data_IF_958264319373
#
_entry.id   IF_958264319373
#
_cell.length_a   1.000
_cell.length_b   1.000
_cell.length_c   1.000
_cell.angle_alpha   90.00
_cell.angle_beta   90.00
_cell.angle_gamma   90.00
#
_symmetry.space_group_name_H-M   'P 1'
#
loop_
_entity.id
_entity.type
_entity.pdbx_description
1 polymer ?
#
# COMPACT_ATOMS: atom_id res chain seq x y z
N UNK A 1 -2.01 18.83 -5.10
CA UNK A 1 -0.96 18.26 -4.59
C UNK A 1 -0.23 19.89 -4.38
N UNK A 2 0.44 19.09 -2.60
CA UNK A 2 1.73 20.33 -2.29
C UNK A 2 2.61 20.54 -3.15
N UNK A 3 3.97 20.81 -2.74
CA UNK A 3 4.99 21.47 -3.66
C UNK A 3 6.06 20.45 -2.69
N UNK A 4 5.50 19.86 -1.57
CA UNK A 4 6.30 18.84 -0.83
C UNK A 4 5.66 17.39 -0.01
N UNK A 5 4.29 17.52 0.05
CA UNK A 5 3.41 16.63 0.08
C UNK A 5 3.06 16.03 -1.07
N UNK A 6 3.59 14.32 -1.51
CA UNK A 6 2.96 13.89 -2.59
C UNK A 6 1.62 13.10 -2.02
N UNK A 7 1.65 11.86 -2.72
CA UNK A 7 0.40 11.17 -2.95
C UNK A 7 0.22 10.56 -1.75
N UNK A 8 1.41 10.26 -1.14
CA UNK A 8 1.54 8.97 0.19
C UNK A 8 3.15 9.96 0.74
N UNK A 9 2.69 11.28 1.48
CA UNK A 9 3.50 12.14 2.20
C UNK A 9 4.89 12.84 1.53
N UNK A 10 6.07 13.17 2.46
CA UNK A 10 7.06 13.62 1.88
C UNK A 10 8.27 12.37 1.73
N UNK A 11 8.50 12.82 0.32
CA UNK A 11 9.36 11.42 0.08
C UNK A 11 10.56 12.18 -0.86
N UNK A 12 12.11 11.35 -0.44
CA UNK A 12 13.05 11.84 -1.24
C UNK A 12 14.10 11.17 -1.10
N UNK A 13 15.34 11.24 -1.87
CA UNK A 13 16.74 11.01 -1.24
C UNK A 13 16.81 11.33 -0.10
N UNK A 14 17.10 10.01 0.66
CA UNK A 14 17.62 10.49 2.07
C UNK A 14 18.53 11.48 2.33
N UNK A 15 18.97 12.40 2.65
CA UNK A 15 20.15 13.38 3.28
C UNK A 15 20.30 14.10 1.73
N UNK A 16 19.66 14.14 1.16
CA UNK A 16 19.84 15.07 -0.15
C UNK A 16 18.51 15.89 -0.44
N UNK A 17 17.32 15.32 -0.34
CA UNK A 17 16.28 15.91 -0.66
C UNK A 17 15.32 15.65 0.50
N UNK A 18 15.88 14.97 1.40
CA UNK A 18 14.75 14.54 2.69
C UNK A 18 15.88 14.64 4.10
N UNK A 19 16.62 15.77 4.07
CA UNK A 19 17.51 15.97 4.96
C UNK A 19 16.59 16.06 6.84
N UNK A 20 18.02 15.61 7.41
CA UNK A 20 17.62 15.67 8.94
C UNK A 20 16.89 17.50 9.20
N UNK A 21 17.01 18.50 8.42
CA UNK A 21 16.39 20.02 8.78
C UNK A 21 15.11 19.88 8.20
N UNK A 22 14.59 19.16 7.09
CA UNK A 22 13.40 19.29 6.36
C UNK A 22 12.85 18.41 7.41
N UNK A 23 13.08 17.33 8.30
CA UNK A 23 12.46 16.08 9.09
C UNK A 23 12.25 17.31 10.23
N UNK A 24 13.06 17.66 10.86
CA UNK A 24 12.71 18.61 12.20
C UNK A 24 11.72 19.70 12.20
N UNK A 25 11.90 20.25 10.66
CA UNK A 25 10.60 21.02 10.67
C UNK A 25 9.19 20.45 10.26
N UNK A 26 9.19 19.31 9.40
CA UNK A 26 8.05 18.45 9.51
C UNK A 26 7.71 18.12 10.97
N UNK A 27 8.69 17.49 12.10
CA UNK A 27 8.20 16.97 13.44
C UNK A 27 7.60 18.39 13.91
N UNK A 28 7.94 19.47 13.80
CA UNK A 28 7.82 20.75 14.32
C UNK A 28 5.92 21.14 14.06
N UNK A 29 5.97 21.15 12.83
CA UNK A 29 4.74 21.42 11.90
C UNK A 29 3.75 20.88 12.16
N UNK A 30 4.30 19.33 11.77
CA UNK A 30 2.95 18.33 11.91
C UNK A 30 2.18 18.28 13.65
N UNK A 31 3.72 18.49 14.44
CA UNK A 31 3.15 18.56 16.17
C UNK A 31 2.08 19.92 16.13
N UNK A 32 2.76 20.93 15.90
CA UNK A 32 1.98 22.21 15.78
C UNK A 32 0.51 21.99 15.34
N UNK A 33 0.41 21.59 13.94
CA UNK A 33 -1.09 21.87 13.34
C UNK A 33 -2.03 20.62 13.96
N UNK A 34 -1.34 19.47 14.27
CA UNK A 34 -2.09 18.07 14.77
C UNK A 34 -2.91 18.57 16.06
N UNK A 35 -1.80 18.98 16.91
CA UNK A 35 -2.13 19.19 18.06
C UNK A 35 -2.76 20.73 18.96
N UNK A 36 -3.24 21.82 17.68
CA UNK A 36 -3.09 22.85 18.07
C UNK A 36 -4.64 23.63 19.04
N UNK A 37 -5.37 22.65 18.81
CA UNK A 37 -6.96 22.59 19.31
C UNK A 37 -6.50 21.24 20.77
N UNK A 38 -5.50 20.88 21.07
CA UNK A 38 -5.40 19.94 22.34
C UNK A 38 -5.40 20.95 23.60
N UNK A 39 -5.98 20.53 24.62
CA UNK A 39 -5.62 21.17 25.58
C UNK A 39 -4.73 20.13 26.92
N UNK A 40 -4.26 19.04 26.43
CA UNK A 40 -3.60 17.86 26.97
C UNK A 40 -2.21 18.08 26.19
N UNK A 41 -0.67 17.38 27.02
CA UNK A 41 0.28 17.25 26.20
C UNK A 41 0.07 16.23 24.79
N UNK A 42 0.43 16.33 23.91
CA UNK A 42 0.03 15.71 22.37
C UNK A 42 0.97 14.32 23.08
N UNK A 43 0.48 13.28 22.32
CA UNK A 43 1.02 11.79 22.00
C UNK A 43 1.51 11.66 20.73
N UNK A 44 2.09 11.33 20.15
CA UNK A 44 2.65 11.21 19.14
C UNK A 44 3.67 9.80 18.52
N UNK A 45 2.94 8.93 18.00
CA UNK A 45 3.83 7.53 17.73
C UNK A 45 4.72 7.92 16.33
N UNK A 46 6.01 7.26 16.36
CA UNK A 46 6.92 7.60 15.40
C UNK A 46 7.09 5.80 15.20
N UNK A 47 7.06 5.64 14.10
CA UNK A 47 7.57 3.66 13.80
C UNK A 47 8.50 4.11 12.54
N UNK A 48 9.14 2.89 12.14
CA UNK A 48 10.43 3.39 10.82
C UNK A 48 10.16 1.75 10.12
N UNK A 49 10.64 2.02 9.02
CA UNK A 49 11.02 0.55 7.87
C UNK A 49 12.66 0.23 8.77
N UNK A 50 13.40 -0.40 8.00
CA UNK A 50 14.71 -1.07 8.21
C UNK A 50 15.90 -0.04 7.45
N UNK A 51 15.88 0.68 6.97
CA UNK A 51 16.31 1.79 6.34
C UNK A 51 17.40 2.45 6.99
N UNK A 52 18.78 2.41 6.76
CA UNK A 52 19.77 3.08 7.56
C UNK A 52 19.55 4.57 7.85
N UNK A 53 18.80 5.36 6.91
CA UNK A 53 18.59 7.18 7.26
C UNK A 53 17.22 7.04 8.27
N UNK A 54 16.74 5.74 8.21
CA UNK A 54 15.70 6.09 9.41
C UNK A 54 15.73 6.72 11.06
N UNK A 55 17.43 6.06 11.04
CA UNK A 55 17.52 6.52 12.76
C UNK A 55 17.58 8.35 12.83
N UNK A 56 18.49 8.93 10.96
CA UNK A 56 18.78 9.81 11.35
C UNK A 56 17.60 10.77 11.07
N UNK A 57 16.41 10.62 10.53
CA UNK A 57 15.25 11.44 10.27
C UNK A 57 14.39 11.44 11.20
N UNK A 58 14.47 10.17 11.86
CA UNK A 58 13.49 9.59 13.17
C UNK A 58 14.09 10.16 14.72
N UNK A 59 15.58 10.93 14.26
CA UNK A 59 16.00 11.69 15.69
C UNK A 59 15.66 13.24 15.17
N UNK A 60 15.68 13.95 13.85
CA UNK A 60 15.70 14.47 13.65
C UNK A 60 13.82 14.72 13.53
N UNK A 61 12.77 14.58 13.42
CA UNK A 61 11.76 14.12 14.08
C UNK A 61 11.34 14.28 15.19
N UNK A 62 11.76 13.74 15.73
CA UNK A 62 11.51 13.91 17.82
C UNK A 62 11.70 14.90 18.44
N UNK A 63 12.76 15.49 17.53
CA UNK A 63 13.67 16.43 18.23
C UNK A 63 12.67 17.50 17.83
N UNK A 64 11.95 18.18 16.53
CA UNK A 64 10.77 18.74 16.03
C UNK A 64 9.41 18.37 16.91
N UNK A 65 9.59 17.11 16.67
CA UNK A 65 8.25 16.83 17.95
C UNK A 65 8.10 17.87 19.12
N UNK A 66 9.07 16.89 19.99
CA UNK A 66 9.41 17.82 21.02
C UNK A 66 9.75 18.90 21.65
N UNK A 67 10.12 19.79 20.21
CA UNK A 67 9.97 21.38 20.75
C UNK A 67 8.54 21.82 20.58
N UNK A 68 7.70 21.16 19.91
CA UNK A 68 5.71 21.11 20.36
C UNK A 68 5.56 20.97 21.47
N UNK A 69 6.36 20.78 22.70
CA UNK A 69 5.78 19.88 23.96
C UNK A 69 5.18 18.56 23.48
N UNK A 70 5.29 18.14 22.38
CA UNK A 70 4.71 16.13 22.35
C UNK A 70 5.52 15.32 23.26
N UNK A 71 4.65 14.61 23.63
CA UNK A 71 5.18 13.37 24.38
C UNK A 71 5.39 12.01 22.96
N UNK A 72 6.41 11.88 22.56
CA UNK A 72 7.05 10.81 21.60
C UNK A 72 7.11 9.94 21.92
N UNK A 73 6.78 8.26 21.15
CA UNK A 73 6.72 7.39 21.61
C UNK A 73 7.33 6.43 20.42
N UNK A 74 8.85 5.99 20.71
CA UNK A 74 9.18 5.33 19.64
C UNK A 74 8.95 3.53 19.47
N UNK A 75 8.93 3.52 18.11
CA UNK A 75 7.92 2.00 18.55
C UNK A 75 8.81 0.93 18.02
N UNK A 76 9.74 1.62 17.31
CA UNK A 76 11.06 1.12 16.68
C UNK A 76 10.47 0.74 15.38
N UNK A 77 10.89 -0.82 14.48
CA UNK A 77 10.91 -1.07 13.69
C UNK A 77 9.67 -1.59 13.06
N UNK A 78 8.58 -1.32 12.86
CA UNK A 78 7.44 -1.68 12.74
C UNK A 78 6.77 -1.44 11.15
N UNK A 79 5.56 -2.41 10.95
CA UNK A 79 5.22 -2.04 10.17
C UNK A 79 4.24 -0.76 9.27
N UNK A 80 4.30 -0.03 8.48
CA UNK A 80 3.15 1.48 8.37
C UNK A 80 1.76 0.91 8.71
N UNK A 81 1.19 0.18 8.67
CA UNK A 81 -0.53 -0.48 9.42
C UNK A 81 -0.22 -0.90 10.70
N UNK A 82 0.99 -0.89 11.34
CA UNK A 82 1.20 -1.23 12.41
C UNK A 82 1.05 0.11 13.64
N UNK A 83 1.53 0.94 12.53
CA UNK A 83 1.48 2.46 12.97
C UNK A 83 0.21 3.27 13.08
N UNK A 84 -0.90 2.79 12.11
CA UNK A 84 -1.84 3.35 12.06
C UNK A 84 -2.69 2.66 13.04
N UNK A 85 -3.14 1.22 13.50
CA UNK A 85 -3.63 0.33 14.33
C UNK A 85 -3.00 1.25 15.67
N UNK A 86 -1.93 1.05 16.29
CA UNK A 86 -0.87 1.68 17.69
C UNK A 86 -1.60 2.66 17.39
N UNK A 87 -1.64 3.99 16.66
CA UNK A 87 -2.14 5.10 17.32
C UNK A 87 -3.40 4.99 17.64
N UNK A 88 -4.44 4.45 17.15
CA UNK A 88 -5.84 3.89 17.91
C UNK A 88 -5.96 3.48 19.03
N UNK A 89 -4.96 2.08 18.89
CA UNK A 89 -5.01 1.25 20.25
C UNK A 89 -4.10 2.29 21.47
N UNK A 90 -3.23 2.51 21.33
CA UNK A 90 -2.04 3.61 22.71
C UNK A 90 -3.13 5.51 22.76
N UNK A 91 -4.44 5.54 22.15
CA UNK A 91 -5.29 6.15 22.09
C UNK A 91 -4.01 7.85 21.82
N UNK A 92 -3.16 7.48 21.12
CA UNK A 92 -2.42 8.83 20.57
C UNK A 92 -3.42 9.82 19.67
N UNK A 93 -2.22 11.11 19.69
CA UNK A 93 -3.22 12.22 19.23
C UNK A 93 -2.85 12.10 17.58
N UNK A 94 -1.34 11.29 16.93
CA UNK A 94 -0.74 10.98 15.49
C UNK A 94 -0.30 9.80 15.63
N UNK A 95 0.16 9.41 14.61
CA UNK A 95 1.55 8.57 14.19
C UNK A 95 2.19 8.98 13.21
N UNK A 96 3.42 8.80 13.54
CA UNK A 96 4.54 8.92 11.90
C UNK A 96 4.77 7.70 11.44
N UNK A 97 4.88 7.82 10.41
CA UNK A 97 5.87 6.58 9.40
C UNK A 97 7.05 7.23 9.08
N UNK A 98 8.50 6.46 9.42
CA UNK A 98 9.14 6.75 8.19
C UNK A 98 9.65 5.74 7.28
N UNK A 99 9.37 5.61 6.26
CA UNK A 99 9.22 4.98 4.75
C UNK A 99 9.15 5.56 3.98
N UNK A 100 9.92 4.91 2.74
CA UNK A 100 9.41 5.14 1.60
C UNK A 100 8.78 3.70 0.65
N UNK A 101 8.24 2.66 1.66
CA UNK A 101 7.67 1.48 0.80
C UNK A 101 8.65 0.70 -0.16
N UNK A 102 8.04 0.44 -1.41
CA UNK A 102 8.82 -0.54 -1.89
C UNK A 102 9.99 0.18 -2.92
N UNK A 103 10.50 2.02 -2.08
CA UNK A 103 11.83 2.22 -3.33
C UNK A 103 12.95 1.54 -2.81
N UNK A 104 14.15 1.87 -3.41
CA UNK A 104 15.58 1.30 -3.22
C UNK A 104 15.84 2.33 -1.92
N UNK A 105 16.87 1.18 -0.72
CA UNK A 105 17.03 2.03 0.11
C UNK A 105 17.92 3.91 0.37
N UNK A 106 18.15 4.13 -0.60
CA UNK A 106 18.92 5.52 -0.69
C UNK A 106 17.04 6.35 -0.82
N UNK A 107 16.22 6.04 -0.57
CA UNK A 107 14.81 6.85 -0.60
C UNK A 107 14.32 6.38 1.00
N UNK A 108 13.25 7.62 1.21
CA UNK A 108 13.12 7.66 2.53
C UNK A 108 11.56 8.68 2.42
N UNK A 109 10.76 8.58 3.84
CA UNK A 109 10.06 9.16 3.34
C UNK A 109 9.46 9.37 4.72
N UNK A 110 8.11 10.82 5.37
CA UNK A 110 7.31 10.86 6.48
C UNK A 110 6.27 10.77 6.08
N UNK A 111 5.39 9.62 6.46
CA UNK A 111 3.87 9.95 6.28
C UNK A 111 3.52 10.18 7.61
N UNK A 112 2.24 10.49 7.81
CA UNK A 112 1.46 11.16 9.06
C UNK A 112 0.22 10.18 9.06
N UNK A 113 -0.65 9.70 10.47
CA UNK A 113 -2.08 9.72 10.38
C UNK A 113 -2.27 10.13 11.35
N UNK A 114 -3.60 10.43 11.58
CA UNK A 114 -4.41 10.88 12.40
C UNK A 114 -4.77 10.33 14.01
N UNK A 115 -5.56 10.48 14.64
CA UNK A 115 -5.27 10.01 16.02
C UNK A 115 -6.73 8.51 15.56
N UNK A 116 -7.36 8.23 14.33
CA UNK A 116 -8.22 7.89 13.99
C UNK A 116 -6.98 6.71 13.24
N UNK A 117 -6.34 6.64 12.95
CA UNK A 117 -5.49 6.01 12.22
C UNK A 117 -5.52 6.20 10.77
N UNK A 118 -6.09 7.25 10.19
CA UNK A 118 -6.11 7.40 9.01
C UNK A 118 -5.33 8.35 8.20
N UNK A 119 -4.83 8.14 7.12
CA UNK A 119 -3.74 9.36 6.89
C UNK A 119 -4.50 10.42 6.63
N UNK A 120 -3.57 11.70 6.55
CA UNK A 120 -4.49 13.01 7.10
C UNK A 120 -4.81 13.37 5.33
N UNK A 121 -5.60 14.49 5.61
CA UNK A 121 -6.69 14.56 4.51
C UNK A 121 -5.46 15.82 3.69
N UNK A 122 -5.54 16.37 2.43
CA UNK A 122 -4.91 17.40 1.61
C UNK A 122 -4.58 18.15 2.06
N UNK A 123 -5.86 19.15 3.34
CA UNK A 123 -6.01 20.60 3.58
C UNK A 123 -5.40 20.28 4.68
N UNK A 124 -5.27 19.21 5.61
CA UNK A 124 -3.64 19.40 6.88
C UNK A 124 -2.64 19.01 6.00
N UNK A 125 -2.64 18.40 5.01
CA UNK A 125 -0.87 18.18 4.20
C UNK A 125 -0.26 19.51 4.10
N UNK A 126 -1.31 20.39 3.30
CA UNK A 126 -1.23 21.54 2.39
C UNK A 126 -1.03 22.87 3.85
N UNK A 127 -1.94 22.61 5.30
CA UNK A 127 -1.56 23.30 6.17
C UNK A 127 0.29 23.44 7.00
N UNK A 128 0.48 21.66 6.81
CA UNK A 128 1.60 21.29 7.77
C UNK A 128 2.85 22.59 6.82
N UNK A 129 2.43 22.15 5.35
CA UNK A 129 3.65 22.21 4.31
C UNK A 129 3.81 24.04 4.20
N UNK A 130 2.68 24.69 4.49
CA UNK A 130 2.74 26.45 4.97
C UNK A 130 3.85 26.68 6.21
N UNK A 131 3.82 25.81 7.08
CA UNK A 131 4.50 26.24 8.23
C UNK A 131 5.82 25.62 7.49
N UNK A 132 6.09 24.61 6.91
CA UNK A 132 7.51 24.18 6.89
C UNK A 132 8.56 24.89 5.83
N UNK A 133 7.50 25.66 4.74
CA UNK A 133 8.02 26.32 3.91
C UNK A 133 8.45 27.95 4.55
N UNK A 134 7.54 28.06 5.56
CA UNK A 134 7.66 29.51 5.88
C UNK A 134 6.29 30.33 5.55
N UNK A 135 5.55 30.17 4.71
CA UNK A 135 4.80 31.06 4.35
C UNK A 135 3.86 31.22 5.88
N UNK A 136 3.82 30.59 6.44
CA UNK A 136 2.77 30.57 8.15
C UNK A 136 4.05 30.50 8.83
N UNK A 137 4.31 31.08 10.21
CA UNK A 137 5.24 30.69 11.47
C UNK A 137 4.13 30.14 12.66
N UNK A 138 5.01 29.54 13.10
CA UNK A 138 4.41 29.33 14.30
C UNK A 138 4.90 30.32 15.61
N UNK A 139 4.14 31.12 16.18
CA UNK A 139 4.04 32.42 16.62
C UNK A 139 4.67 32.33 18.15
N UNK A 140 4.65 31.04 18.91
CA UNK A 140 5.40 30.51 20.37
C UNK A 140 5.82 29.03 20.48
N UNK A 141 6.80 28.82 21.61
CA UNK A 141 7.17 27.71 21.11
C UNK A 141 7.19 27.38 22.86
N UNK A 142 6.57 25.90 23.00
CA UNK A 142 6.72 25.88 24.50
C UNK A 142 7.96 25.88 25.89
N UNK A 143 8.12 26.22 26.63
CA UNK A 143 9.43 26.87 27.13
C UNK A 143 9.07 25.76 28.72
N UNK A 144 10.50 25.82 29.28
CA UNK A 144 10.36 25.05 30.62
C UNK A 144 10.03 23.56 30.49
N UNK A 145 9.06 23.26 32.18
CA UNK A 145 8.53 22.06 31.67
C UNK A 145 7.13 21.46 30.60
N UNK A 146 6.87 22.55 30.14
CA UNK A 146 6.41 22.57 28.34
C UNK A 146 7.04 21.67 27.56
N UNK A 147 7.95 21.52 27.40
CA UNK A 147 9.29 21.23 26.42
C UNK A 147 8.72 19.58 26.86
N UNK A 148 8.55 19.01 25.00
CA UNK A 148 7.87 17.87 24.96
C UNK A 148 9.42 16.91 25.52
N UNK A 149 9.12 15.55 25.33
CA UNK A 149 9.82 14.20 25.78
C UNK A 149 9.52 13.00 25.15
N UNK A 150 10.69 12.12 25.14
CA UNK A 150 10.71 10.68 24.83
C UNK A 150 9.97 9.74 25.63
N UNK A 151 9.34 8.87 25.44
CA UNK A 151 8.86 7.49 26.25
C UNK A 151 9.01 6.02 25.52
N UNK A 152 9.95 5.65 25.64
CA UNK A 152 9.99 4.11 25.19
C UNK A 152 8.78 3.59 25.37
N UNK A 153 8.59 2.65 24.50
CA UNK A 153 7.19 1.45 24.74
C UNK A 153 8.58 0.10 23.87
N UNK A 154 8.33 -0.68 24.51
CA UNK A 154 8.91 -1.84 24.10
C UNK A 154 7.72 -2.90 23.87
N UNK A 155 6.56 -2.79 23.51
CA UNK A 155 5.94 -3.55 22.86
C UNK A 155 4.88 -3.81 21.82
N UNK A 156 5.68 -2.87 21.39
CA UNK A 156 4.91 -2.35 19.72
C UNK A 156 4.53 -3.56 18.84
N UNK A 157 5.70 -4.26 18.57
CA UNK A 157 5.55 -5.36 17.58
C UNK A 157 5.09 -6.16 18.24
N UNK A 158 4.82 -6.72 19.54
CA UNK A 158 3.69 -7.63 20.20
C UNK A 158 2.59 -7.12 20.44
N UNK A 159 1.78 -6.12 20.57
CA UNK A 159 0.89 -5.31 20.78
C UNK A 159 -0.23 -5.53 19.25
N UNK A 160 1.22 -5.50 18.15
CA UNK A 160 0.72 -5.44 16.75
C UNK A 160 0.13 -6.70 16.08
N UNK A 161 1.13 -7.65 16.89
CA UNK A 161 1.01 -9.13 16.65
C UNK A 161 -0.18 -9.85 17.51
N UNK A 162 -0.50 -9.35 18.25
CA UNK A 162 -1.28 -9.63 18.98
C UNK A 162 -2.66 -9.82 18.55
N UNK A 163 -3.11 -8.03 18.00
CA UNK A 163 -4.08 -7.67 17.00
C UNK A 163 -4.12 -8.44 15.66
N UNK A 164 -3.06 -8.47 14.80
CA UNK A 164 -2.95 -9.29 13.66
C UNK A 164 -3.07 -10.89 13.69
N UNK A 165 -2.89 -11.30 14.61
CA UNK A 165 -3.29 -12.73 15.20
C UNK A 165 -5.05 -13.14 15.36
N UNK A 166 -5.21 -11.93 15.97
CA UNK A 166 -6.87 -12.01 16.65
C UNK A 166 -7.64 -11.69 15.12
N UNK A 167 -6.90 -11.43 14.18
CA UNK A 167 -8.30 -11.16 12.98
C UNK A 167 -8.40 -12.49 12.22
N UNK A 168 -8.20 -13.13 12.69
CA UNK A 168 -8.56 -14.89 12.20
C UNK A 168 -9.10 -15.68 13.35
N UNK A 169 -9.83 -16.28 12.84
CA UNK A 169 -10.43 -17.71 14.04
C UNK A 169 -9.87 -19.10 14.02
N UNK A 170 -8.92 -19.13 13.41
CA UNK A 170 -8.20 -20.64 12.80
C UNK A 170 -6.75 -20.34 12.96
N UNK A 171 -6.34 -21.57 13.89
CA UNK A 171 -5.01 -21.99 13.31
C UNK A 171 -4.85 -21.93 12.33
N UNK A 172 -3.29 -22.28 12.49
CA UNK A 172 -2.59 -22.41 10.80
C UNK A 172 -1.71 -23.66 10.41
N UNK A 173 -2.11 -24.78 11.71
CA UNK A 173 -1.32 -26.07 11.69
C UNK A 173 -1.30 -26.79 11.28
N UNK A 174 -0.04 -27.19 10.49
CA UNK A 174 0.23 -28.05 9.59
C UNK A 174 0.56 -27.33 8.26
N UNK A 175 0.52 -25.88 7.78
CA UNK A 175 0.50 -25.39 7.01
C UNK A 175 2.16 -25.21 7.01
N UNK A 176 2.97 -25.28 5.94
CA UNK A 176 4.08 -24.54 5.81
C UNK A 176 3.80 -23.72 4.05
N UNK A 177 4.90 -22.59 4.82
CA UNK A 177 4.39 -20.79 4.37
C UNK A 177 6.16 -20.47 4.05
N UNK A 178 6.19 -20.15 3.26
CA UNK A 178 7.48 -19.64 2.73
C UNK A 178 7.18 -17.89 2.66
N UNK A 179 7.86 -17.29 3.27
CA UNK A 179 7.45 -15.84 3.50
C UNK A 179 9.44 -14.96 3.03
N UNK A 180 8.75 -14.07 2.29
CA UNK A 180 9.65 -12.82 2.06
C UNK A 180 9.28 -11.24 2.79
N UNK A 181 10.43 -11.07 3.67
CA UNK A 181 9.86 -9.88 4.60
C UNK A 181 10.93 -8.71 3.58
N UNK A 182 11.14 -8.56 2.59
CA UNK A 182 11.89 -7.97 1.87
C UNK A 182 12.82 -7.07 2.53
N UNK A 183 13.41 -8.00 3.53
CA UNK A 183 14.72 -7.41 4.64
C UNK A 183 13.74 -5.56 5.35
N UNK A 184 12.27 -5.72 5.05
CA UNK A 184 11.56 -4.33 5.24
C UNK A 184 11.05 -4.71 6.73
N UNK A 185 9.99 -3.92 7.38
CA UNK A 185 9.39 -3.64 8.63
C UNK A 185 8.59 -5.31 9.22
N UNK A 186 8.51 -6.39 8.19
CA UNK A 186 7.50 -7.34 8.44
C UNK A 186 8.61 -8.28 9.40
N UNK A 187 10.06 -8.06 9.10
CA UNK A 187 10.79 -9.20 9.18
C UNK A 187 10.80 -10.14 10.83
N UNK A 188 10.26 -8.95 11.54
CA UNK A 188 9.91 -9.49 12.77
C UNK A 188 7.86 -10.14 13.21
N UNK A 189 7.78 -8.82 12.37
CA UNK A 189 6.11 -9.38 12.91
C UNK A 189 5.40 -10.25 12.34
N UNK A 190 5.77 -10.52 10.98
CA UNK A 190 5.31 -11.64 10.05
C UNK A 190 5.55 -12.87 10.55
N UNK A 191 6.94 -13.13 10.57
CA UNK A 191 7.21 -14.39 11.33
C UNK A 191 7.13 -14.74 12.60
N UNK A 192 6.37 -13.49 13.73
CA UNK A 192 6.21 -14.38 14.78
C UNK A 192 4.65 -14.34 14.98
N UNK A 193 3.98 -13.50 14.30
CA UNK A 193 2.45 -13.96 13.83
C UNK A 193 1.86 -15.40 13.44
N UNK A 194 2.79 -15.62 12.53
CA UNK A 194 2.61 -16.77 11.77
C UNK A 194 2.41 -18.24 12.28
N UNK A 195 4.22 -17.97 13.43
CA UNK A 195 4.61 -19.26 14.59
C UNK A 195 3.45 -19.28 15.39
N UNK A 196 2.85 -17.92 15.96
CA UNK A 196 1.78 -18.27 16.91
C UNK A 196 0.30 -18.81 16.88
N UNK A 197 0.46 -18.59 15.16
CA UNK A 197 -0.89 -19.32 14.93
C UNK A 197 -0.24 -20.53 14.35
N UNK A 198 0.74 -21.10 14.65
CA UNK A 198 1.20 -22.67 14.72
C UNK A 198 1.65 -23.03 13.19
N UNK A 199 1.87 -22.16 12.08
CA UNK A 199 2.58 -22.58 10.81
C UNK A 199 3.91 -23.02 11.33
N UNK A 200 4.40 -23.47 10.16
CA UNK A 200 5.60 -23.99 9.59
C UNK A 200 6.23 -22.94 8.42
N UNK A 201 7.18 -21.78 9.06
CA UNK A 201 7.50 -20.64 8.33
C UNK A 201 8.58 -20.97 8.15
N UNK A 202 9.00 -20.45 7.11
CA UNK A 202 10.42 -20.90 6.53
C UNK A 202 10.42 -19.04 5.23
N UNK A 203 11.66 -18.64 6.33
CA UNK A 203 11.76 -16.81 5.77
C UNK A 203 12.66 -16.81 4.85
N UNK A 204 13.16 -16.06 3.77
CA UNK A 204 13.99 -15.41 3.44
C UNK A 204 13.94 -13.97 3.19
N UNK A 205 15.16 -13.02 3.28
CA UNK A 205 14.83 -11.28 2.93
C UNK A 205 14.38 -11.10 4.06
N UNK A 206 15.10 -11.62 5.80
CA UNK A 206 14.58 -11.21 6.68
C UNK A 206 15.67 -11.23 7.58
N UNK A 207 17.10 -10.64 7.42
CA UNK A 207 17.84 -9.99 8.19
C UNK A 207 18.45 -8.70 7.40
N UNK A 208 17.66 -7.73 7.99
CA UNK A 208 17.69 -6.46 7.39
C UNK A 208 19.05 -5.55 7.90
N UNK A 209 20.27 -5.07 7.20
CA UNK A 209 21.68 -4.64 7.29
C UNK A 209 21.29 -2.98 6.99
N UNK A 210 20.15 -2.57 6.57
CA UNK A 210 19.84 -1.06 6.65
C UNK A 210 20.23 -0.34 5.18
N UNK A 211 20.61 -1.12 4.05
CA UNK A 211 20.69 -1.18 2.83
C UNK A 211 19.92 -1.95 2.21
N UNK A 212 19.47 -3.45 2.37
CA UNK A 212 19.52 -4.60 2.01
C UNK A 212 17.85 -4.34 1.52
N UNK A 213 16.98 -3.73 1.81
CA UNK A 213 15.63 -2.95 2.02
C UNK A 213 14.75 -2.93 0.51
N UNK A 214 14.39 -4.32 -0.05
CA UNK A 214 13.42 -3.90 -1.26
C UNK A 214 14.98 -4.46 -2.90
N UNK A 215 15.84 -4.85 -2.32
CA UNK A 215 17.50 -5.17 -3.60
C UNK A 215 16.72 -6.55 -3.87
N UNK A 216 16.51 -6.79 -4.86
CA UNK A 216 16.07 -7.96 -5.76
C UNK A 216 14.90 -9.02 -4.52
N UNK A 217 14.25 -8.53 -4.11
CA UNK A 217 13.29 -8.90 -3.00
C UNK A 217 11.53 -8.49 -2.86
N UNK A 218 11.32 -8.33 -2.44
CA UNK A 218 9.43 -7.73 -2.04
C UNK A 218 8.63 -7.93 -2.87
N UNK A 219 7.63 -7.77 -3.03
CA UNK A 219 6.46 -7.99 -3.70
C UNK A 219 6.42 -7.43 -5.33
N UNK A 220 7.17 -6.91 -5.48
CA UNK A 220 7.63 -6.18 -6.83
C UNK A 220 9.00 -7.47 -7.62
N UNK A 221 9.67 -8.50 -6.73
CA UNK A 221 10.28 -9.20 -7.16
C UNK A 221 10.13 -10.24 -6.41
N UNK A 222 9.45 -11.10 -7.62
CA UNK A 222 8.86 -12.08 -7.08
C UNK A 222 9.64 -13.49 -7.12
N UNK A 223 10.43 -14.07 -8.24
CA UNK A 223 10.70 -14.60 -8.90
C UNK A 223 12.00 -15.35 -7.50
N UNK A 224 12.26 -14.99 -6.61
CA UNK A 224 13.20 -15.94 -5.29
C UNK A 224 12.39 -16.44 -5.15
N UNK A 225 11.21 -16.01 -4.32
CA UNK A 225 10.23 -16.41 -3.77
C UNK A 225 9.58 -17.77 -4.43
N UNK A 226 9.15 -17.67 -5.35
CA UNK A 226 8.79 -18.61 -6.18
C UNK A 226 9.33 -19.97 -6.39
N UNK A 227 10.82 -19.10 -6.75
CA UNK A 227 11.83 -20.76 -6.87
C UNK A 227 12.19 -21.35 -5.52
N UNK A 228 11.82 -20.37 -4.25
CA UNK A 228 12.24 -21.08 -3.07
C UNK A 228 10.81 -21.86 -2.72
N UNK A 229 9.60 -21.65 -2.91
CA UNK A 229 8.40 -22.28 -2.78
C UNK A 229 8.22 -23.47 -3.26
N UNK A 230 8.79 -23.43 -4.33
CA UNK A 230 8.53 -24.91 -5.04
C UNK A 230 9.72 -25.40 -4.63
N UNK A 231 11.22 -24.93 -3.85
CA UNK A 231 12.38 -26.22 -4.14
C UNK A 231 11.99 -26.38 -2.49
N UNK A 232 11.63 -25.99 -1.78
CA UNK A 232 11.18 -26.35 -0.14
C UNK A 232 9.91 -27.54 -0.08
N UNK A 233 8.58 -27.29 -1.36
CA UNK A 233 7.67 -28.11 -1.06
C UNK A 233 6.28 -27.26 -0.45
N UNK A 234 6.41 -25.41 -0.38
CA UNK A 234 5.84 -25.02 0.47
C UNK A 234 4.20 -24.94 -0.07
N UNK A 235 2.90 -25.06 1.10
CA UNK A 235 1.39 -24.84 0.84
C UNK A 235 1.62 -23.47 -0.03
N UNK A 236 2.44 -22.62 0.00
CA UNK A 236 2.03 -20.69 -0.14
C UNK A 236 3.31 -20.27 0.19
N UNK A 237 3.90 -19.00 -0.71
CA UNK A 237 4.36 -18.35 -0.12
C UNK A 237 3.82 -16.69 -0.16
N UNK A 238 4.20 -15.53 0.87
CA UNK A 238 4.21 -14.59 0.89
C UNK A 238 5.11 -13.80 0.62
N UNK A 239 5.27 -12.43 -0.13
CA UNK A 239 5.56 -11.60 0.10
C UNK A 239 4.98 -10.08 0.14
N UNK A 240 5.75 -9.73 1.60
CA UNK A 240 5.44 -8.10 1.66
C UNK A 240 6.42 -6.74 0.38
N UNK A 241 5.91 -6.04 0.65
CA UNK A 241 6.94 -4.53 0.18
C UNK A 241 7.72 -4.48 1.78
N UNK A 242 8.63 -3.47 1.54
CA UNK A 242 9.30 -2.48 2.69
C UNK A 242 8.98 -2.23 4.15
N UNK A 243 7.43 -1.80 3.69
CA UNK A 243 6.50 -0.99 5.06
C UNK A 243 5.60 -2.02 5.16
N UNK A 244 5.33 -3.26 4.61
CA UNK A 244 4.25 -3.82 4.80
C UNK A 244 3.16 -3.55 4.61
N UNK A 245 2.46 -2.94 3.88
CA UNK A 245 1.15 -2.01 3.58
C UNK A 245 0.60 -2.78 2.30
N UNK A 246 1.65 -3.70 1.57
CA UNK A 246 0.73 -4.60 0.72
C UNK A 246 1.47 -5.95 1.19
N UNK A 247 0.93 -6.75 0.13
CA UNK A 247 1.03 -8.50 0.29
C UNK A 247 0.54 -9.04 -1.52
N UNK A 248 1.57 -9.53 -1.47
CA UNK A 248 1.48 -10.70 -2.93
C UNK A 248 1.68 -11.98 -2.52
N UNK A 249 0.86 -13.12 -3.21
CA UNK A 249 1.38 -14.75 -2.83
C UNK A 249 1.76 -15.23 -4.18
N UNK A 250 2.81 -16.34 -3.82
CA UNK A 250 2.93 -17.23 -4.92
C UNK A 250 2.15 -19.09 -4.46
N UNK A 251 1.68 -19.85 -5.40
CA UNK A 251 0.76 -21.09 -4.95
C UNK A 251 2.08 -21.80 -5.17
N UNK A 252 1.35 -22.73 -4.40
CA UNK A 252 2.26 -24.61 -4.48
C UNK A 252 3.03 -24.46 -5.65
N UNK A 253 2.47 -24.03 -6.76
CA UNK A 253 3.28 -24.49 -8.08
C UNK A 253 4.29 -23.26 -8.77
N UNK A 254 4.38 -21.81 -7.67
CA UNK A 254 5.65 -21.26 -7.86
C UNK A 254 4.72 -20.19 -8.89
N UNK A 255 3.54 -20.44 -9.02
CA UNK A 255 3.05 -19.00 -9.72
C UNK A 255 2.67 -18.00 -8.84
N UNK A 256 2.69 -16.70 -9.40
CA UNK A 256 2.03 -15.53 -8.64
C UNK A 256 0.63 -15.06 -8.58
N UNK A 257 0.10 -15.15 -7.14
CA UNK A 257 -0.69 -14.64 -6.90
C UNK A 257 -0.98 -13.43 -6.90
N UNK A 258 -1.98 -12.34 -7.97
CA UNK A 258 -1.59 -10.43 -7.28
C UNK A 258 -3.30 -10.45 -6.37
N UNK A 259 -2.96 -8.97 -6.50
CA UNK A 259 -4.04 -8.41 -4.99
C UNK A 259 -5.42 -8.69 -5.67
N UNK A 260 -5.86 -8.46 -7.05
CA UNK A 260 -7.33 -9.03 -7.51
C UNK A 260 -7.29 -10.61 -7.10
N UNK A 261 -6.42 -11.39 -7.78
CA UNK A 261 -7.15 -12.67 -6.75
C UNK A 261 -7.44 -13.02 -5.70
N UNK A 262 -6.69 -12.71 -4.45
CA UNK A 262 -6.33 -12.25 -3.28
C UNK A 262 -7.69 -11.68 -2.93
N UNK A 263 -7.87 -10.88 -3.56
CA UNK A 263 -9.43 -9.79 -2.32
C UNK A 263 -10.48 -10.56 -3.48
N UNK A 264 -10.11 -11.44 -4.51
CA UNK A 264 -11.49 -11.89 -5.15
C UNK A 264 -11.76 -13.17 -4.23
N UNK A 265 -10.92 -14.20 -3.27
CA UNK A 265 -10.94 -15.36 -3.06
C UNK A 265 -11.79 -14.77 -1.35
N UNK A 266 -10.92 -13.79 -0.78
CA UNK A 266 -11.58 -13.24 0.25
C UNK A 266 -12.92 -12.96 0.33
N UNK A 267 -13.03 -12.33 -0.67
CA UNK A 267 -14.56 -11.29 -0.65
C UNK A 267 -15.58 -12.53 -1.34
N UNK A 268 -15.10 -13.49 -1.81
CA UNK A 268 -16.16 -14.63 -2.43
C UNK A 268 -16.21 -15.06 -0.66
N UNK A 269 -15.33 -15.79 0.23
CA UNK A 269 -15.33 -16.00 1.05
C UNK A 269 -16.51 -15.76 2.06
N UNK A 270 -15.90 -13.97 1.86
CA UNK A 270 -16.71 -13.19 2.99
C UNK A 270 -17.74 -13.27 2.64
N UNK A 271 -18.69 -13.18 1.68
CA UNK A 271 -19.96 -13.36 1.21
C UNK A 271 -20.63 -14.84 1.52
N UNK A 272 -20.06 -15.56 0.93
CA UNK A 272 -20.60 -16.91 1.48
C UNK A 272 -20.87 -17.20 3.10
N UNK A 273 -20.13 -16.66 3.83
CA UNK A 273 -20.41 -16.51 5.21
C UNK A 273 -21.15 -15.53 5.69
N UNK A 274 -21.57 -14.84 5.22
CA UNK A 274 -22.90 -13.70 5.08
C UNK A 274 -21.74 -11.87 6.07
N UNK A 275 -20.43 -11.95 5.80
CA UNK A 275 -19.57 -11.03 5.84
C UNK A 275 -19.13 -9.67 5.23
N UNK A 276 -19.46 -10.59 3.92
CA UNK A 276 -18.99 -9.03 2.88
C UNK A 276 -20.54 -8.16 3.12
N UNK A 277 -19.72 -6.67 3.32
CA UNK A 277 -21.30 -5.69 3.81
C UNK A 277 -21.48 -5.58 2.07
N UNK A 278 -22.80 -5.42 2.13
CA UNK A 278 -23.77 -5.03 0.37
C UNK A 278 -23.59 -6.09 -0.43
N UNK A 279 -22.10 -7.22 -0.76
CA UNK A 279 -22.15 -7.80 -1.32
C UNK A 279 -20.90 -7.46 -2.27
N UNK A 280 -20.05 -6.36 -1.79
CA UNK A 280 -18.80 -5.47 -2.69
C UNK A 280 -17.80 -5.40 -2.33
N UNK A 281 -16.85 -5.45 -3.20
CA UNK A 281 -15.71 -5.15 -3.07
C UNK A 281 -15.23 -4.17 -3.97
N UNK A 282 -14.56 -2.87 -3.43
CA UNK A 282 -13.59 -1.88 -4.18
C UNK A 282 -12.87 -2.33 -4.25
N UNK A 283 -12.06 -2.13 -6.30
CA UNK A 283 -10.93 -1.93 -6.83
C UNK A 283 -10.69 -0.91 -7.61
N UNK A 284 -9.41 -0.86 -7.96
CA UNK A 284 -9.20 0.66 -8.72
C UNK A 284 -9.47 0.03 -10.34
N UNK A 285 -9.57 1.36 -11.28
CA UNK A 285 -9.87 1.16 -12.75
C UNK A 285 -8.26 -0.04 -13.63
N UNK A 286 -7.16 0.12 -12.59
CA UNK A 286 -6.07 -0.88 -12.97
C UNK A 286 -6.22 -2.63 -12.72
N UNK A 287 -7.20 -2.56 -12.04
CA UNK A 287 -7.62 -4.18 -11.65
C UNK A 287 -7.61 -4.47 -12.79
N UNK A 288 -7.26 -6.25 -12.81
CA UNK A 288 -7.44 -6.95 -14.30
C UNK A 288 -8.83 -7.15 -14.76
N UNK A 289 -9.59 -6.97 -16.02
CA UNK A 289 -10.85 -7.36 -16.27
C UNK A 289 -11.06 -8.52 -15.96
N UNK A 290 -10.04 -9.44 -15.81
CA UNK A 290 -10.77 -11.18 -15.18
C UNK A 290 -11.00 -10.41 -13.57
N UNK A 291 -10.87 -9.58 -12.52
CA UNK A 291 -11.57 -9.84 -11.50
C UNK A 291 -13.32 -8.92 -11.82
N UNK A 292 -13.20 -8.05 -12.84
CA UNK A 292 -14.45 -7.50 -12.64
C UNK A 292 -15.32 -8.87 -13.46
N UNK A 293 -15.26 -9.44 -14.13
CA UNK A 293 -15.68 -10.60 -15.00
C UNK A 293 -15.90 -11.81 -13.59
N UNK A 294 -15.18 -12.05 -12.84
CA UNK A 294 -15.20 -12.91 -11.67
C UNK A 294 -16.22 -12.92 -11.04
N UNK A 295 -15.97 -11.23 -10.65
CA UNK A 295 -17.18 -10.93 -9.53
C UNK A 295 -18.58 -10.86 -9.70
N UNK A 296 -18.83 -10.74 -11.86
CA UNK A 296 -20.63 -10.62 -12.12
C UNK A 296 -20.51 -12.58 -12.20
N UNK A 297 -19.74 -13.33 -12.20
CA UNK A 297 -20.02 -14.62 -12.28
C UNK A 297 -20.51 -15.12 -10.80
N UNK A 298 -19.37 -14.43 -10.03
CA UNK A 298 -19.81 -14.72 -8.62
C UNK A 298 -20.77 -14.12 -7.87
N UNK A 299 -21.61 -13.28 -8.19
CA UNK A 299 -22.54 -12.20 -7.91
C UNK A 299 -21.91 -11.32 -7.10
N UNK A 300 -20.86 -11.02 -6.96
CA UNK A 300 -19.80 -9.64 -6.30
C UNK A 300 -20.11 -8.37 -6.83
N UNK A 301 -20.33 -7.61 -6.36
CA UNK A 301 -20.50 -5.84 -7.24
C UNK A 301 -19.14 -5.57 -7.26
N UNK A 302 -18.39 -4.83 -7.93
CA UNK A 302 -16.95 -4.60 -8.07
C UNK A 302 -17.06 -2.93 -8.67
N UNK A 303 -17.25 -2.11 -7.66
CA UNK A 303 -16.98 -0.39 -8.28
C UNK A 303 -15.58 -0.13 -8.55
N UNK A 304 -15.50 0.80 -9.28
CA UNK A 304 -14.20 0.98 -9.92
C UNK A 304 -13.55 2.48 -9.53
N UNK A 305 -12.82 2.70 -8.77
CA UNK A 305 -12.22 3.69 -8.31
C UNK A 305 -11.15 4.44 -9.68
N UNK A 306 -10.60 5.26 -9.12
CA UNK A 306 -9.30 6.11 -9.19
C UNK A 306 -8.36 5.30 -9.15
N UNK A 307 -7.02 5.45 -9.53
CA UNK A 307 -5.81 4.59 -8.93
C UNK A 307 -5.29 5.63 -7.92
N UNK A 308 -4.63 4.86 -6.69
CA UNK A 308 -4.62 5.36 -5.65
C UNK A 308 -5.53 4.39 -4.46
N UNK A 309 -5.07 3.92 -3.25
CA UNK A 309 -5.55 3.16 -2.37
C UNK A 309 -6.18 4.35 -1.60
N UNK A 310 -6.15 5.48 -1.59
CA UNK A 310 -7.15 6.86 -0.90
C UNK A 310 -8.11 7.00 -1.53
N UNK A 311 -8.64 6.72 -2.77
CA UNK A 311 -9.88 6.61 -3.69
C UNK A 311 -10.62 5.21 -3.39
N UNK A 312 -9.87 4.30 -3.15
CA UNK A 312 -10.35 2.92 -2.33
C UNK A 312 -10.86 2.88 -1.28
N UNK A 313 -10.40 3.76 -0.11
CA UNK A 313 -10.42 4.38 1.32
C UNK A 313 -11.82 4.76 0.69
N UNK A 314 -11.63 6.24 0.21
CA UNK A 314 -12.70 7.23 0.53
C UNK A 314 -14.49 6.59 0.17
N UNK A 315 -13.94 5.66 -1.11
CA UNK A 315 -15.42 4.81 -1.33
C UNK A 315 -16.38 3.96 -0.60
N UNK A 316 -15.16 3.32 0.05
CA UNK A 316 -15.36 2.16 1.17
C UNK A 316 -15.97 2.97 2.39
N UNK A 317 -15.63 4.19 2.50
CA UNK A 317 -16.19 4.41 3.88
C UNK A 317 -17.49 5.51 3.18
N UNK A 318 -17.81 5.97 2.34
CA UNK A 318 -18.78 6.61 1.93
C UNK A 318 -19.95 6.10 1.89
N UNK A 319 -19.49 4.65 1.27
CA UNK A 319 -20.44 3.67 0.99
C UNK A 319 -20.68 2.88 2.03
N UNK A 320 -20.08 2.58 3.17
CA UNK A 320 -19.91 1.19 4.32
C UNK A 320 -19.22 0.12 3.60
N UNK A 321 -18.20 -0.18 2.49
CA UNK A 321 -17.96 -1.04 2.45
C UNK A 321 -16.96 -1.66 2.95
N UNK A 322 -16.46 -2.88 2.99
CA UNK A 322 -15.35 -3.44 3.92
C UNK A 322 -14.05 -3.64 3.10
N UNK A 323 -14.45 -4.27 2.14
CA UNK A 323 -13.29 -5.09 1.86
C UNK A 323 -12.86 -4.47 0.84
N UNK A 324 -11.90 -3.67 0.23
CA UNK A 324 -11.13 -3.34 -1.13
C UNK A 324 -9.58 -3.42 -1.53
N UNK A 325 -9.00 -2.99 -2.59
CA UNK A 325 -7.27 -2.74 -2.40
C UNK A 325 -7.00 -2.07 -4.06
N UNK A 326 -6.05 -3.00 -4.62
CA UNK A 326 -5.48 -2.82 -5.38
C UNK A 326 -4.94 -3.83 -6.20
N UNK A 327 -4.53 -4.29 -7.10
CA UNK A 327 -3.74 -5.09 -7.94
C UNK A 327 -2.28 -5.58 -7.17
N UNK A 328 -1.52 -4.51 -6.96
CA UNK A 328 -0.33 -3.92 -6.17
C UNK A 328 -0.39 -5.08 -4.92
N UNK A 329 -1.25 -5.65 -4.54
CA UNK A 329 -1.51 -6.18 -2.76
C UNK A 329 -1.42 -5.11 -1.94
N UNK A 330 -1.82 -3.77 -2.50
CA UNK A 330 -2.77 -2.73 -0.82
C UNK A 330 -4.09 -2.85 -1.10
N UNK A 331 -4.12 -4.18 -0.09
CA UNK A 331 -5.70 -4.45 0.29
C UNK A 331 -6.23 -3.77 1.54
N UNK A 332 -7.27 -3.59 1.74
CA UNK A 332 -7.97 -2.94 2.98
C UNK A 332 -9.27 -4.01 3.66
N UNK A 333 -8.82 -4.17 4.96
CA UNK A 333 -9.96 -4.93 5.57
C UNK A 333 -10.52 -4.07 6.38
N UNK A 334 -11.08 -3.68 6.39
CA UNK A 334 -11.69 -1.78 6.85
C UNK A 334 -12.57 -2.42 8.79
N UNK A 335 -12.85 -3.77 8.62
CA UNK A 335 -13.63 -4.27 9.79
C UNK A 335 -12.32 -4.45 10.87
N UNK A 336 -10.64 -4.40 10.10
CA UNK A 336 -9.56 -4.26 11.27
C UNK A 336 -8.69 -3.23 11.34
N UNK A 337 -8.25 -3.01 10.12
CA UNK A 337 -7.76 -2.00 9.85
C UNK A 337 -7.92 -0.54 8.98
N UNK A 338 -7.65 0.35 9.15
CA UNK A 338 -7.67 1.49 8.37
C UNK A 338 -6.92 2.09 7.15
N UNK A 339 -6.13 1.27 6.86
CA UNK A 339 -5.44 1.23 5.62
C UNK A 339 -4.56 -0.41 5.13
N UNK A 340 -3.91 0.16 3.93
CA UNK A 340 -3.47 -1.44 3.57
C UNK A 340 -2.79 -2.10 4.82
N UNK A 341 -2.79 -3.04 4.88
CA UNK A 341 -1.78 -3.78 5.75
C UNK A 341 -1.78 -5.44 5.48
N UNK A 342 -0.56 -5.56 4.93
CA UNK A 342 -0.03 -6.78 4.42
C UNK A 342 -0.33 -7.78 4.81
N UNK A 343 0.36 -7.78 6.35
CA UNK A 343 0.16 -9.04 7.30
C UNK A 343 -1.57 -9.33 7.90
N UNK A 344 -2.25 -8.28 7.55
CA UNK A 344 -3.34 -8.74 7.92
C UNK A 344 -4.23 -9.72 6.39
N UNK A 345 -3.79 -8.95 5.27
CA UNK A 345 -3.79 -9.17 4.20
C UNK A 345 -3.89 -11.24 4.06
N UNK A 346 -2.20 -11.29 4.37
CA UNK A 346 -2.18 -12.58 4.51
C UNK A 346 -2.75 -13.27 5.52
N UNK A 347 -3.04 -13.36 6.31
CA UNK A 347 -3.92 -14.13 7.65
C UNK A 347 -5.22 -13.86 7.36
N UNK A 348 -6.00 -13.25 6.69
CA UNK A 348 -6.88 -13.26 5.93
C UNK A 348 -7.09 -14.58 4.57
N UNK A 349 -6.62 -14.41 3.57
CA UNK A 349 -6.20 -15.03 2.58
C UNK A 349 -5.77 -16.47 3.28
N UNK A 350 -4.45 -16.92 4.28
CA UNK A 350 -4.32 -17.81 5.02
C UNK A 350 -5.71 -18.78 5.87
N UNK A 351 -6.51 -17.48 5.88
CA UNK A 351 -7.70 -18.37 6.91
C UNK A 351 -8.81 -19.17 5.65
N UNK A 352 -8.81 -18.23 4.38
CA UNK A 352 -9.44 -18.56 3.84
C UNK A 352 -8.93 -20.21 2.77
N UNK A 353 -8.03 -20.32 2.68
CA UNK A 353 -7.27 -21.36 2.50
C UNK A 353 -7.59 -22.64 3.38
N UNK A 354 -7.45 -22.64 4.75
CA UNK A 354 -7.36 -23.34 5.71
C UNK A 354 -8.75 -24.04 6.16
N UNK A 355 -9.52 -22.80 6.21
CA UNK A 355 -11.27 -22.92 6.13
C UNK A 355 -11.73 -24.02 5.37
N UNK A 356 -11.11 -23.85 4.05
CA UNK A 356 -11.85 -24.18 2.37
C UNK A 356 -11.59 -25.26 2.59
N UNK A 357 -10.24 -25.75 2.57
CA UNK A 357 -9.48 -26.76 3.12
C UNK A 357 -8.79 -26.80 1.08
N UNK A 358 -9.13 -25.47 0.62
CA UNK A 358 -8.41 -25.33 -1.21
C UNK A 358 -6.51 -24.74 -0.97
N UNK A 359 -6.50 -25.21 -2.23
CA UNK A 359 -4.66 -24.84 -2.48
C UNK A 359 -4.83 -23.24 -3.10
N UNK A 360 -3.63 -22.88 -2.85
CA UNK A 360 -3.28 -21.45 -3.05
C UNK A 360 -3.74 -21.31 -4.89
N UNK A 361 -3.49 -22.33 -5.67
CA UNK A 361 -3.63 -22.33 -6.87
C UNK A 361 -4.90 -22.11 -6.96
N UNK A 362 -5.93 -22.97 -6.34
CA UNK A 362 -7.39 -23.36 -6.37
C UNK A 362 -8.37 -22.14 -5.97
N UNK A 363 -7.81 -21.18 -4.92
CA UNK A 363 -8.06 -19.66 -4.82
C UNK A 363 -7.98 -18.67 -5.51
N UNK A 364 -6.56 -18.86 -5.92
CA UNK A 364 -6.41 -18.03 -7.37
C UNK A 364 -7.25 -17.78 -8.48
N UNK A 365 -7.69 -19.29 -9.16
CA UNK A 365 -8.57 -19.48 -10.16
C UNK A 365 -9.81 -19.03 -10.16
N UNK A 366 -10.29 -18.65 -8.76
CA UNK A 366 -11.43 -17.57 -8.93
C UNK A 366 -11.46 -16.67 -10.08
N UNK A 367 -10.55 -15.71 -10.61
CA UNK A 367 -10.01 -14.75 -11.47
C UNK A 367 -9.28 -15.48 -12.17
N UNK A 368 -9.57 -15.71 -13.68
CA UNK A 368 -9.04 -15.42 -14.65
C UNK A 368 -8.29 -14.49 -14.84
N UNK A 369 -6.93 -14.23 -15.38
CA UNK A 369 -6.37 -13.00 -14.96
C UNK A 369 -6.02 -13.00 -16.55
N UNK A 370 -6.60 -11.91 -17.15
CA UNK A 370 -6.39 -11.47 -18.42
C UNK A 370 -5.61 -11.30 -18.99
N UNK A 371 -4.93 -11.67 -20.51
CA UNK A 371 -3.27 -10.75 -20.79
C UNK A 371 -3.73 -8.87 -20.60
N UNK A 372 -2.24 -9.08 -20.63
CA UNK A 372 -2.53 -6.73 -20.58
C UNK A 372 -1.08 -6.57 -20.95
N UNK A 373 -1.43 -5.75 -22.06
CA UNK A 373 -0.28 -4.95 -22.78
C UNK A 373 -0.18 -3.40 -22.67
N UNK A 374 0.94 -3.02 -21.84
CA UNK A 374 1.35 -1.95 -21.98
C UNK A 374 2.03 -0.70 -22.79
N UNK A 375 1.80 0.42 -23.73
CA UNK A 375 2.70 0.90 -24.37
C UNK A 375 2.80 2.04 -23.98
N UNK A 376 3.60 2.95 -23.69
CA UNK A 376 3.85 4.09 -23.64
C UNK A 376 4.34 5.03 -25.26
N UNK A 377 3.02 6.53 -25.00
CA UNK A 377 3.18 6.99 -26.37
C UNK A 377 3.83 8.54 -25.24
N UNK A 378 5.04 8.91 -26.14
CA UNK A 378 5.74 9.70 -25.79
C UNK A 378 4.96 11.19 -26.34
N UNK A 379 4.63 11.97 -25.33
CA UNK A 379 3.73 13.35 -26.24
C UNK A 379 4.44 14.82 -25.49
N UNK A 380 4.23 15.52 -26.05
CA UNK A 380 5.09 17.25 -25.67
C UNK A 380 3.89 16.96 -24.46
N UNK A 381 4.15 17.74 -23.03
CA UNK A 381 3.91 17.87 -21.93
C UNK A 381 2.34 18.56 -22.03
N UNK A 382 2.47 19.90 -22.38
CA UNK A 382 1.21 20.33 -22.68
C UNK A 382 -0.35 19.99 -23.46
N UNK A 383 0.11 18.72 -24.48
CA UNK A 383 -0.98 17.90 -24.57
C UNK A 383 -1.46 16.39 -24.29
N UNK A 384 0.03 16.35 -23.07
CA UNK A 384 -0.37 15.07 -22.37
C UNK A 384 -1.99 14.66 -21.75
N UNK A 385 -3.21 16.00 -21.50
CA UNK A 385 -4.33 15.21 -20.93
C UNK A 385 -5.30 15.78 -22.29
N UNK A 386 -4.97 16.14 -23.71
CA UNK A 386 -6.00 16.63 -24.74
C UNK A 386 -6.13 15.40 -25.08
N UNK A 387 -5.81 13.56 -24.58
CA UNK A 387 -5.50 12.51 -25.55
C UNK A 387 -7.04 12.06 -25.49
N UNK A 388 -8.02 12.09 -24.81
CA UNK A 388 -9.77 12.39 -25.22
C UNK A 388 -10.33 13.17 -25.38
N UNK A 389 -9.49 14.47 -26.02
CA UNK A 389 -10.31 15.58 -26.75
C UNK A 389 -10.37 15.62 -27.77
N UNK A 390 -9.25 14.68 -28.37
CA UNK A 390 -8.88 14.33 -30.00
C UNK A 390 -9.71 13.31 -30.32
N UNK A 391 -10.77 13.51 -31.36
CA UNK A 391 -11.65 13.03 -31.94
C UNK A 391 -11.33 11.55 -32.60
N UNK A 392 -10.12 11.44 -33.20
CA UNK A 392 -9.29 10.47 -33.51
C UNK A 392 -8.96 9.49 -32.65
N UNK A 393 -8.47 10.09 -31.79
CA UNK A 393 -7.60 8.98 -30.83
C UNK A 393 -9.02 8.40 -29.88
N UNK A 394 -10.31 9.42 -30.11
CA UNK A 394 -11.46 8.55 -28.83
C UNK A 394 -12.15 7.80 -29.65
N UNK A 395 -11.96 8.03 -31.16
CA UNK A 395 -12.60 7.00 -32.41
C UNK A 395 -12.35 5.90 -32.41
N UNK A 396 -10.77 5.70 -31.91
CA UNK A 396 -9.76 4.75 -32.28
C UNK A 396 -9.73 3.83 -30.69
N UNK A 397 -10.32 4.44 -29.65
CA UNK A 397 -10.27 3.74 -28.70
C UNK A 397 -11.66 3.34 -28.55
N UNK A 398 -12.78 3.93 -28.90
CA UNK A 398 -14.15 3.53 -28.65
C UNK A 398 -14.20 2.28 -29.89
N UNK A 399 -13.63 1.84 -31.34
CA UNK A 399 -13.50 1.00 -32.22
C UNK A 399 -13.02 -0.42 -31.74
N UNK A 400 -11.98 0.23 -30.65
CA UNK A 400 -11.33 -1.20 -29.96
C UNK A 400 -12.17 -1.77 -28.72
N UNK A 401 -13.05 -0.97 -28.47
CA UNK A 401 -13.42 -1.37 -27.49
C UNK A 401 -14.96 -2.43 -27.81
N UNK A 402 -15.77 -1.59 -28.89
CA UNK A 402 -16.52 -2.03 -29.67
C UNK A 402 -16.34 -3.51 -30.38
N UNK A 403 -15.09 -3.74 -30.84
CA UNK A 403 -14.55 -4.68 -31.22
C UNK A 403 -14.33 -5.83 -30.37
N UNK A 404 -14.12 -5.86 -28.77
CA UNK A 404 -13.45 -6.61 -27.56
C UNK A 404 -14.98 -6.96 -26.98
N UNK A 405 -15.89 -6.28 -27.65
CA UNK A 405 -17.77 -6.83 -27.46
C UNK A 405 -17.29 -7.38 -25.77
N UNK A 406 -16.99 -6.80 -24.87
CA UNK A 406 -16.60 -7.04 -23.34
C UNK A 406 -16.00 -7.91 -23.09
N UNK A 407 -14.67 -8.48 -24.11
CA UNK A 407 -14.01 -9.61 -23.53
C UNK A 407 -12.51 -8.52 -23.57
N UNK A 408 -12.42 -7.30 -24.00
CA UNK A 408 -11.00 -6.92 -23.95
C UNK A 408 -11.39 -5.25 -23.41
N UNK A 409 -10.41 -4.48 -22.97
CA UNK A 409 -10.77 -3.69 -22.17
C UNK A 409 -9.30 -2.64 -23.06
N UNK A 410 -9.74 -1.07 -23.30
CA UNK A 410 -8.73 -0.23 -23.61
C UNK A 410 -8.73 0.69 -22.68
N UNK A 411 -7.24 1.08 -21.58
CA UNK A 411 -7.12 2.55 -20.54
C UNK A 411 -6.09 3.31 -20.85
N UNK A 412 -6.59 4.32 -21.08
CA UNK A 412 -5.30 5.13 -21.71
C UNK A 412 -5.53 6.23 -20.23
N UNK A 413 -4.37 6.55 -19.95
CA UNK A 413 -3.82 8.05 -18.94
C UNK A 413 -2.89 8.82 -18.87
N UNK A 414 -2.31 9.78 -18.41
CA UNK A 414 -1.40 10.71 -18.67
C UNK A 414 -0.48 10.28 -17.44
N UNK A 415 1.03 10.22 -17.69
CA UNK A 415 1.80 9.94 -17.02
C UNK A 415 1.62 11.40 -15.23
N UNK A 416 1.90 10.63 -14.34
CA UNK A 416 1.75 11.73 -13.54
C UNK A 416 2.89 13.31 -13.65
N UNK A 417 4.41 12.25 -13.89
CA UNK A 417 5.58 13.02 -13.82
C UNK A 417 6.26 13.00 -15.60
N UNK A 418 5.66 12.33 -16.15
CA UNK A 418 6.65 12.06 -17.24
C UNK A 418 5.90 12.62 -18.49
N UNK A 419 6.43 13.26 -19.49
CA UNK A 419 5.70 13.60 -20.98
C UNK A 419 5.30 12.48 -21.67
N UNK A 420 4.05 11.27 -20.79
CA UNK A 420 3.79 10.44 -21.67
C UNK A 420 2.26 10.29 -21.47
N UNK A 421 1.58 9.31 -22.66
CA UNK A 421 0.33 9.11 -22.68
C UNK A 421 0.49 7.18 -21.87
N UNK A 422 0.00 6.62 -21.24
CA UNK A 422 0.09 5.54 -21.25
C UNK A 422 -1.09 4.16 -21.80
N UNK A 423 -0.94 3.98 -22.61
CA UNK A 423 -1.63 3.15 -23.33
C UNK A 423 -2.00 1.58 -23.01
N UNK A 424 -2.88 1.13 -22.02
CA UNK A 424 -3.26 -0.04 -21.22
C UNK A 424 -4.22 -1.13 -22.24
N UNK A 425 -4.30 -2.40 -23.28
CA UNK A 425 -4.96 -2.98 -23.12
C UNK A 425 -4.85 -4.51 -23.02
N UNK A 426 -6.26 -5.11 -22.39
CA UNK A 426 -6.35 -6.40 -22.19
C UNK A 426 -7.18 -6.69 -23.20
N UNK A 427 -7.15 -8.23 -23.04
CA UNK A 427 -7.87 -9.37 -23.78
C UNK A 427 -7.48 -10.09 -24.02
N UNK A 428 -8.37 -11.42 -24.49
CA UNK A 428 -8.24 -12.80 -24.21
C UNK A 428 -6.14 -13.69 -25.31
N UNK A 429 -6.13 -13.00 -26.64
CA UNK A 429 -5.04 -12.76 -27.55
C UNK A 429 -3.76 -12.04 -27.00
N UNK A 430 -3.17 -12.25 -26.67
CA UNK A 430 -1.81 -11.26 -26.20
C UNK A 430 -1.25 -10.67 -27.31
N UNK A 431 -1.26 -11.32 -28.92
CA UNK A 431 0.34 -10.93 -30.15
C UNK A 431 -1.54 -9.79 -30.30
N UNK A 432 -2.15 -10.22 -30.48
CA UNK A 432 -3.50 -9.20 -30.84
C UNK A 432 -3.39 -7.81 -30.29
N UNK A 433 -3.59 -8.11 -28.83
CA UNK A 433 -3.29 -6.68 -27.84
C UNK A 433 -2.06 -6.28 -27.64
N UNK A 434 -1.36 -6.56 -28.09
CA UNK A 434 0.09 -6.13 -28.67
C UNK A 434 0.28 -5.25 -29.99
N UNK A 435 -0.08 -5.63 -30.58
CA UNK A 435 -0.34 -5.58 -31.94
C UNK A 435 -1.33 -4.10 -31.69
N UNK A 436 -2.22 -4.10 -31.36
CA UNK A 436 -3.62 -2.64 -30.77
C UNK A 436 -2.78 -1.60 -30.23
N UNK A 437 -1.98 -1.92 -28.88
CA UNK A 437 -1.73 -1.29 -28.36
C UNK A 437 -0.13 -0.35 -28.88
N UNK A 438 0.20 -0.81 -29.47
CA UNK A 438 1.34 0.10 -30.48
C UNK A 438 0.63 0.54 -31.12
N UNK A 439 0.06 0.14 -32.35
CA UNK A 439 -1.00 0.87 -33.29
C UNK A 439 -1.66 2.28 -32.48
N UNK A 440 -2.12 2.19 -31.54
CA UNK A 440 -2.61 3.21 -30.67
C UNK A 440 -2.15 4.09 -30.01
N UNK A 441 -0.66 3.50 -29.23
CA UNK A 441 0.12 4.32 -29.21
C UNK A 441 0.94 5.67 -29.95
N UNK A 442 1.27 5.04 -31.09
CA UNK A 442 1.74 5.60 -32.72
C UNK A 442 0.52 6.90 -32.68
N UNK A 443 -0.57 6.44 -33.00
CA UNK A 443 -1.62 7.33 -33.33
C UNK A 443 -1.48 8.57 -32.15
N UNK A 444 -1.67 8.20 -31.10
CA UNK A 444 -1.06 8.86 -30.24
C UNK A 444 -0.09 10.19 -30.04
N UNK A 445 1.36 9.84 -30.47
CA UNK A 445 2.19 9.97 -30.54
C UNK A 445 2.87 10.82 -31.77
N UNK A 446 1.87 10.35 -33.00
CA UNK A 446 1.87 11.18 -34.13
C UNK A 446 0.77 12.60 -34.29
N UNK A 447 0.05 12.19 -33.05
CA UNK A 447 -1.20 13.74 -32.73
C UNK A 447 -1.04 14.28 -31.49
N UNK A 448 0.06 13.90 -30.81
CA UNK A 448 0.15 14.56 -29.37
C UNK A 448 1.60 15.16 -29.16
N UNK A 449 2.34 14.73 -30.27
CA UNK A 449 3.78 14.64 -29.87
C UNK A 449 4.67 15.85 -30.50
#
# INVERSE_FOLDING_TARGET
MGKLFGTDGIRGIANKDLTAELAFKTGQSGAYVLTKHSSKRPRILIGKDTRKSGDMLEAALTAGLCSMGAKVIPLGVVPTPAVAYLTRYYKADAGVVISASHNPCEYNGIKFFNSDGYKLSDGIENEIESYILGEKAIEELPTHGKVGYVSANHNAVEDYVAFAVSTIDCRLDGMKIAVDCANGASYETAFKALNKLGANVEAIHNTPDGVNINHMCDSTHMESLQAYVTSIGADIGIAFDGDADRMLAVDENGKLIDGDQIMAACAKFMRDNGTLKQNTLVATVMSNLGLFMAGEKIGINIPRTKVGDRYVLEEMLAKGYNIGGEQSGHIIFLDHNTTGDGLVSALQFLSVLKKTGMKASEAASIVTVMPQVLRNAVVKLENKNSYMENEEIAAACKALEDEFAGEGRVLIRPSGTEPLVRVMIEGKDEEYITKKAEELAELIEKILG
#
